data_IF_700897767410
#
_entry.id   IF_700897767410
#
_cell.length_a   1.000
_cell.length_b   1.000
_cell.length_c   1.000
_cell.angle_alpha   90.00
_cell.angle_beta   90.00
_cell.angle_gamma   90.00
#
_symmetry.space_group_name_H-M   'P 1'
#
loop_
_entity.id
_entity.type
_entity.pdbx_description
1 polymer ?
#
# COMPACT_ATOMS: atom_id res chain seq x y z
N UNK A 1 17.16 33.09 13.45
CA UNK A 1 15.54 32.62 12.82
C UNK A 1 16.18 31.87 12.30
N UNK A 2 16.44 30.88 12.54
CA UNK A 2 17.37 29.06 12.04
C UNK A 2 15.83 28.61 11.74
N UNK A 3 15.80 27.98 10.08
CA UNK A 3 14.60 27.42 9.57
C UNK A 3 15.13 25.61 9.65
N UNK A 4 14.10 25.38 10.24
CA UNK A 4 14.81 24.05 10.45
C UNK A 4 14.05 23.36 8.88
N UNK A 5 14.95 22.03 8.14
CA UNK A 5 14.75 20.90 7.47
C UNK A 5 12.99 20.45 7.59
N UNK A 6 12.62 20.81 7.04
CA UNK A 6 11.30 19.70 6.87
C UNK A 6 11.36 18.44 6.83
N UNK A 7 11.34 17.69 7.40
CA UNK A 7 11.06 16.06 7.44
C UNK A 7 10.20 15.57 6.21
N UNK A 8 10.64 14.90 5.59
CA UNK A 8 9.53 14.92 4.56
C UNK A 8 8.99 13.25 4.62
N UNK A 9 8.24 13.27 6.00
CA UNK A 9 7.20 12.28 6.35
C UNK A 9 5.89 12.73 5.92
N UNK A 10 5.49 13.47 4.57
CA UNK A 10 4.19 13.49 4.69
C UNK A 10 3.53 12.03 4.33
N UNK A 11 2.86 11.45 5.41
CA UNK A 11 2.05 10.91 5.27
C UNK A 11 0.74 11.23 4.38
N UNK A 12 0.60 10.18 3.25
CA UNK A 12 -0.03 10.70 2.11
C UNK A 12 -1.65 10.04 2.67
N UNK A 13 -2.12 11.09 3.23
CA UNK A 13 -4.12 10.93 3.78
C UNK A 13 -4.32 10.21 2.19
N UNK A 14 -4.84 9.08 2.12
CA UNK A 14 -5.25 8.55 0.56
C UNK A 14 -6.23 8.98 0.55
N UNK A 15 -6.62 9.72 -0.42
CA UNK A 15 -8.26 10.23 -0.76
C UNK A 15 -8.67 9.89 -1.44
N UNK A 16 -8.45 8.28 -1.40
CA UNK A 16 -8.52 7.37 -3.22
C UNK A 16 -9.85 6.51 -2.84
N UNK A 17 -9.52 6.17 -0.89
CA UNK A 17 -10.31 4.89 -0.55
C UNK A 17 -11.17 4.85 0.88
N UNK A 18 -12.26 5.76 0.70
CA UNK A 18 -12.89 5.39 2.06
C UNK A 18 -13.36 4.08 2.51
N UNK A 19 -12.95 3.32 3.78
CA UNK A 19 -13.29 2.63 4.40
C UNK A 19 -11.92 1.81 4.88
N UNK A 20 -12.26 0.99 5.57
CA UNK A 20 -11.36 -0.42 6.40
C UNK A 20 -10.79 -0.91 4.85
N UNK A 21 -9.13 -1.20 5.07
CA UNK A 21 -8.70 -1.78 4.21
C UNK A 21 -9.38 -3.46 3.80
N UNK A 22 -9.42 -4.16 4.92
CA UNK A 22 -9.99 -5.48 4.81
C UNK A 22 -11.51 -5.26 4.13
N UNK A 23 -12.32 -4.08 3.58
CA UNK A 23 -13.24 -4.19 2.85
C UNK A 23 -12.97 -3.81 1.24
N UNK A 24 -11.89 -3.37 0.95
CA UNK A 24 -10.86 -2.77 -0.33
C UNK A 24 -11.76 -3.73 -1.21
N UNK A 25 -12.23 -3.96 -2.32
CA UNK A 25 -12.46 -4.46 -3.88
C UNK A 25 -10.99 -4.25 -4.34
N UNK A 26 -10.55 -4.82 -5.18
CA UNK A 26 -9.40 -5.27 -6.33
C UNK A 26 -8.98 -3.64 -6.96
N UNK A 27 -10.29 -3.10 -7.16
CA UNK A 27 -10.65 -1.72 -7.63
C UNK A 27 -9.61 -0.60 -6.78
N UNK A 28 -10.39 -0.69 -5.78
CA UNK A 28 -10.04 0.04 -4.47
C UNK A 28 -8.41 -0.14 -4.60
N UNK A 29 -7.47 -1.44 -4.10
CA UNK A 29 -6.53 -1.37 -4.07
C UNK A 29 -5.49 -0.86 -5.15
N UNK A 30 -6.29 -0.87 -6.23
CA UNK A 30 -5.43 -0.48 -7.56
C UNK A 30 -5.35 1.08 -7.71
N UNK A 31 -6.75 1.79 -7.13
CA UNK A 31 -6.72 2.87 -6.95
C UNK A 31 -6.13 3.48 -5.94
N UNK A 32 -5.67 3.45 -4.76
CA UNK A 32 -4.80 3.54 -3.62
C UNK A 32 -3.31 3.55 -4.64
N UNK A 33 -2.87 2.41 -5.02
CA UNK A 33 -1.46 1.94 -5.69
C UNK A 33 -0.88 3.03 -6.55
N UNK A 34 -2.29 3.57 -7.45
CA UNK A 34 -2.02 4.57 -8.21
C UNK A 34 -2.32 5.46 -8.06
N UNK A 35 -2.76 6.62 -6.91
CA UNK A 35 -2.59 7.34 -6.20
C UNK A 35 -1.69 7.51 -5.36
N UNK A 36 -1.00 6.74 -5.30
CA UNK A 36 0.02 7.07 -4.56
C UNK A 36 1.31 6.49 -5.16
N UNK A 37 1.77 6.71 -6.19
CA UNK A 37 2.46 6.93 -7.34
C UNK A 37 2.98 5.79 -8.32
N UNK A 38 2.14 4.78 -7.74
CA UNK A 38 2.73 3.32 -8.89
C UNK A 38 1.79 2.81 -9.54
N UNK A 39 1.16 3.57 -10.42
CA UNK A 39 0.61 3.58 -11.74
C UNK A 39 0.77 2.06 -12.44
N UNK A 40 2.06 1.87 -12.96
CA UNK A 40 2.48 0.60 -13.64
C UNK A 40 2.47 -0.56 -12.89
N UNK A 41 2.62 -0.65 -11.40
CA UNK A 41 2.38 -1.41 -10.32
C UNK A 41 1.13 -1.94 -9.84
N UNK A 42 0.63 -1.11 -9.80
CA UNK A 42 -1.27 -1.01 -9.32
C UNK A 42 -1.85 -1.89 -10.60
N UNK A 43 -1.25 -2.03 -11.68
CA UNK A 43 -1.81 -2.81 -12.76
C UNK A 43 -1.54 -4.90 -12.43
N UNK A 44 -0.58 -5.19 -11.70
CA UNK A 44 -0.03 -6.19 -11.49
C UNK A 44 -0.93 -6.54 -10.27
N UNK A 45 -1.55 -5.91 -9.55
CA UNK A 45 -2.48 -6.13 -8.21
C UNK A 45 -3.54 -6.70 -8.81
N UNK A 46 -3.94 -6.09 -10.04
CA UNK A 46 -5.30 -5.80 -10.63
C UNK A 46 -5.35 -7.34 -11.67
N UNK A 47 -4.09 -7.58 -12.27
CA UNK A 47 -4.04 -8.99 -12.94
C UNK A 47 -3.88 -10.20 -11.88
N UNK A 48 -3.45 -10.12 -10.78
CA UNK A 48 -3.71 -11.11 -9.85
C UNK A 48 -4.95 -10.91 -8.71
N UNK A 49 -5.87 -10.06 -9.14
CA UNK A 49 -7.12 -9.80 -8.15
C UNK A 49 -6.94 -9.83 -6.58
N UNK A 50 -6.04 -8.32 -6.53
CA UNK A 50 -5.46 -8.60 -4.96
C UNK A 50 -6.46 -7.77 -4.58
N UNK A 51 -7.14 -8.31 -3.83
CA UNK A 51 -7.97 -7.46 -2.69
C UNK A 51 -7.74 -6.96 -1.57
N UNK A 52 -8.18 -6.12 -1.00
CA UNK A 52 -7.91 -5.71 0.27
C UNK A 52 -7.20 -7.00 1.69
N UNK A 53 -8.40 -8.01 1.54
CA UNK A 53 -7.89 -9.09 2.35
C UNK A 53 -6.45 -9.70 2.17
N UNK A 54 -6.71 -9.85 0.65
CA UNK A 54 -5.27 -10.41 0.42
C UNK A 54 -4.38 -9.61 0.58
N UNK A 55 -4.31 -8.24 0.16
CA UNK A 55 -2.89 -7.31 0.32
C UNK A 55 -3.21 -7.35 2.00
N UNK A 56 -3.62 -7.53 2.90
CA UNK A 56 -3.68 -7.61 3.99
C UNK A 56 -2.52 -8.81 4.87
N UNK A 57 -2.82 -9.75 3.79
CA UNK A 57 -1.90 -11.36 4.14
C UNK A 57 -0.75 -11.60 3.21
N UNK A 58 -0.83 -10.44 2.34
CA UNK A 58 0.80 -10.65 1.30
C UNK A 58 1.99 -10.30 2.56
N UNK A 59 3.14 -11.21 2.18
CA UNK A 59 3.94 -10.90 2.84
C UNK A 59 5.28 -10.71 2.21
N UNK A 60 6.21 -10.40 2.57
CA UNK A 60 7.04 -9.60 1.76
C UNK A 60 7.33 -10.33 0.48
N UNK A 61 7.70 -11.82 0.23
CA UNK A 61 8.31 -12.10 -0.60
C UNK A 61 7.03 -12.24 -1.74
N UNK A 62 5.89 -12.11 -1.19
CA UNK A 62 4.50 -12.08 -2.73
C UNK A 62 5.06 -10.57 -3.06
N UNK A 63 5.03 -9.61 -2.39
CA UNK A 63 5.58 -8.09 -3.10
C UNK A 63 6.59 -8.03 -3.90
N UNK A 64 7.69 -8.62 -3.47
CA UNK A 64 9.13 -9.05 -4.14
C UNK A 64 9.25 -9.98 -5.60
N UNK A 65 8.37 -10.53 -5.43
CA UNK A 65 8.64 -11.80 -6.38
C UNK A 65 7.29 -12.34 -6.72
N UNK A 66 6.09 -12.36 -6.23
CA UNK A 66 4.96 -12.38 -7.02
C UNK A 66 4.37 -12.34 -8.13
N UNK A 67 4.41 -10.74 -7.58
CA UNK A 67 3.96 -9.20 -8.81
C UNK A 67 4.34 -9.07 -10.02
N UNK A 68 5.65 -10.01 -10.19
CA UNK A 68 6.38 -9.52 -11.42
C UNK A 68 7.10 -8.09 -11.43
N UNK A 69 7.11 -7.34 -10.14
CA UNK A 69 7.57 -5.95 -10.01
C UNK A 69 9.15 -5.78 -9.82
N UNK A 70 9.61 -4.83 -10.89
CA UNK A 70 11.03 -4.47 -10.48
C UNK A 70 11.42 -4.20 -8.30
N UNK A 71 12.40 -5.00 -8.54
CA UNK A 71 13.01 -4.73 -6.75
C UNK A 71 12.56 -3.24 -6.53
N UNK A 72 13.32 -2.37 -6.88
CA UNK A 72 12.83 -0.77 -6.18
C UNK A 72 11.85 -0.20 -6.12
N UNK A 73 10.88 -1.03 -6.99
CA UNK A 73 9.46 -0.16 -6.74
C UNK A 73 8.90 -1.30 -5.43
N UNK A 74 8.77 -2.46 -5.60
CA UNK A 74 8.65 -3.61 -4.52
C UNK A 74 8.80 -3.32 -3.52
N UNK A 75 9.97 -2.74 -3.24
CA UNK A 75 10.45 -2.45 -1.57
C UNK A 75 9.55 -1.29 -1.34
N UNK A 76 9.79 0.06 -2.05
CA UNK A 76 8.92 0.71 -1.69
C UNK A 76 7.24 0.57 -0.86
N UNK A 77 6.74 -0.36 -2.23
CA UNK A 77 5.38 -1.02 -1.64
C UNK A 77 5.27 -1.58 -0.61
N UNK A 78 6.15 -2.28 -0.09
CA UNK A 78 6.33 -3.43 1.03
C UNK A 78 6.51 -2.48 2.29
N UNK A 79 7.22 -1.72 2.18
CA UNK A 79 7.86 -1.33 3.24
C UNK A 79 6.75 0.07 3.45
N UNK A 80 6.62 0.76 2.73
CA UNK A 80 6.15 2.56 2.89
C UNK A 80 4.48 2.12 2.82
N UNK A 81 3.70 1.11 1.93
CA UNK A 81 2.60 0.99 1.99
C UNK A 81 1.65 -0.27 2.77
N UNK A 82 2.60 -1.20 2.09
CA UNK A 82 1.57 -2.45 3.33
C UNK A 82 1.85 -3.06 4.24
N UNK A 83 2.94 -2.94 4.20
CA UNK A 83 3.13 -3.04 6.22
C UNK A 83 2.22 -1.69 7.07
N UNK A 84 2.07 -0.45 6.52
CA UNK A 84 1.66 0.32 7.28
C UNK A 84 0.12 0.46 6.96
N UNK A 85 -0.73 -0.67 6.21
CA UNK A 85 -2.00 -0.91 5.67
C UNK A 85 -2.14 -1.83 7.18
N UNK A 86 -1.50 -2.46 6.93
CA UNK A 86 -1.19 -3.77 7.90
C UNK A 86 -1.38 -3.72 9.85
N UNK A 87 -0.44 -2.60 9.85
CA UNK A 87 -0.47 -2.46 11.47
C UNK A 87 -1.82 -1.48 11.65
N UNK A 88 -2.28 -0.73 10.63
CA UNK A 88 -3.22 0.35 10.89
C UNK A 88 -4.64 -0.50 11.08
N UNK A 89 -4.47 -1.65 10.54
CA UNK A 89 -5.72 -2.82 10.42
C UNK A 89 -5.66 -3.65 11.54
N UNK A 90 -4.62 -3.90 12.16
CA UNK A 90 -4.44 -4.81 13.70
C UNK A 90 -3.95 -3.98 14.93
N UNK A 91 -3.85 -2.34 14.79
CA UNK A 91 -4.11 -2.08 16.11
C UNK A 91 -5.73 -1.45 16.06
N UNK A 92 -6.47 -1.58 15.14
CA UNK A 92 -7.92 -1.37 15.35
C UNK A 92 -8.45 -2.43 16.09
N UNK A 93 -7.95 -3.74 16.09
CA UNK A 93 -9.08 -4.96 16.04
C UNK A 93 -8.56 -5.12 17.76
N UNK A 94 -7.19 -4.53 18.41
CA UNK A 94 -7.23 -4.77 19.47
C UNK A 94 -7.73 -4.03 20.70
N UNK A 95 -8.85 -3.21 20.24
CA UNK A 95 -9.67 -2.53 21.34
C UNK A 95 -10.88 -3.01 21.47
#
# INVERSE_FOLDING_TARGET
>A
LESKPNDGSQLMKSEGASGSPADWTVSDVVSYFTAAGFPEQAAAFRTQEIDGKSLLLMQRNDVLTGLSIRLGPALKIYERHVKVLQKTHFEDEDC
#
